data_IF_061762737804
#
_entry.id   IF_061762737804
#
_cell.length_a   1.000
_cell.length_b   1.000
_cell.length_c   1.000
_cell.angle_alpha   90.00
_cell.angle_beta   90.00
_cell.angle_gamma   90.00
#
_symmetry.space_group_name_H-M   'P 1'
#
loop_
_entity.id
_entity.type
_entity.pdbx_description
1 polymer ?
#
# COMPACT_ATOMS: atom_id res chain seq x y z
N UNK A 1 8.19 -7.55 -16.00
CA UNK A 1 9.67 -7.73 -15.89
C UNK A 1 9.89 -9.64 -15.60
N UNK A 2 11.82 -9.17 -15.39
CA UNK A 2 12.52 -10.88 -15.79
C UNK A 2 12.48 -10.57 -13.88
N UNK A 3 12.47 -11.91 -13.25
CA UNK A 3 12.40 -12.14 -12.00
C UNK A 3 14.24 -11.30 -11.54
N UNK A 4 15.02 -11.64 -12.05
CA UNK A 4 16.33 -11.15 -11.75
C UNK A 4 16.33 -9.71 -12.16
N UNK A 5 15.08 -9.19 -12.84
CA UNK A 5 15.25 -7.05 -12.38
C UNK A 5 14.25 -6.69 -11.41
N UNK A 6 13.42 -8.20 -11.13
CA UNK A 6 12.71 -7.36 -9.66
C UNK A 6 13.66 -7.57 -8.82
N UNK A 7 14.53 -8.40 -8.80
CA UNK A 7 15.70 -9.02 -7.60
C UNK A 7 16.84 -7.61 -7.36
N UNK A 8 17.18 -7.16 -8.52
CA UNK A 8 18.03 -6.35 -8.77
C UNK A 8 17.34 -4.64 -8.29
N UNK A 9 16.23 -4.81 -8.71
CA UNK A 9 15.61 -3.23 -7.94
C UNK A 9 15.12 -3.76 -6.62
N UNK A 10 15.17 -4.81 -6.46
CA UNK A 10 14.89 -5.12 -4.43
C UNK A 10 15.99 -4.22 -3.57
N UNK A 11 17.26 -4.98 -4.26
CA UNK A 11 18.44 -4.94 -4.28
C UNK A 11 18.82 -3.32 -4.03
N UNK A 12 18.85 -2.27 -4.92
CA UNK A 12 18.91 -1.37 -5.01
C UNK A 12 18.03 -0.15 -4.06
N UNK A 13 16.66 -0.66 -3.59
CA UNK A 13 15.70 -0.18 -2.60
C UNK A 13 16.01 -0.36 -1.34
N UNK A 14 16.80 -1.52 -0.97
CA UNK A 14 17.21 -1.85 0.06
C UNK A 14 18.44 -1.59 0.77
N UNK A 15 19.41 -0.86 -0.51
CA UNK A 15 20.56 -0.50 -0.20
C UNK A 15 21.28 0.48 1.32
N UNK A 16 20.58 1.14 1.91
CA UNK A 16 20.36 2.03 2.99
C UNK A 16 19.79 1.17 4.03
N UNK A 17 19.58 -0.20 3.95
CA UNK A 17 19.00 -0.68 5.34
C UNK A 17 20.22 -1.12 6.15
N UNK A 18 20.52 -0.79 7.53
CA UNK A 18 21.35 -1.41 8.30
C UNK A 18 20.55 -1.10 9.82
N UNK A 19 21.58 -1.33 11.23
CA UNK A 19 20.94 -0.91 11.98
C UNK A 19 20.86 0.99 12.30
N UNK A 20 20.19 1.43 12.43
CA UNK A 20 18.37 1.25 13.34
C UNK A 20 17.42 1.41 11.92
N UNK A 21 18.17 1.11 10.67
CA UNK A 21 16.98 1.77 9.29
C UNK A 21 16.52 0.58 8.52
N UNK A 22 15.63 0.30 8.51
CA UNK A 22 15.09 -0.74 7.46
C UNK A 22 14.09 0.00 6.07
N UNK A 23 13.80 -1.00 5.49
CA UNK A 23 13.17 -0.72 4.24
C UNK A 23 12.25 -1.56 3.84
N UNK A 24 10.73 -1.00 3.80
CA UNK A 24 9.50 -1.21 3.87
C UNK A 24 8.86 -1.30 2.03
N UNK A 25 8.96 -1.96 1.39
CA UNK A 25 8.76 -1.78 0.09
C UNK A 25 7.30 -2.51 -0.59
N UNK A 26 6.77 -1.67 -1.03
CA UNK A 26 4.92 -1.74 -1.49
C UNK A 26 5.03 -2.37 -2.51
N UNK A 27 4.06 -2.99 -2.59
CA UNK A 27 3.87 -4.59 -4.17
C UNK A 27 3.46 -3.73 -5.00
N UNK A 28 2.70 -2.28 -4.86
CA UNK A 28 2.08 -1.56 -5.81
C UNK A 28 2.92 -0.52 -6.68
N UNK A 29 2.47 0.40 -7.28
CA UNK A 29 3.66 1.29 -8.14
C UNK A 29 3.38 2.26 -6.75
N UNK A 30 2.39 2.66 -6.80
CA UNK A 30 2.04 3.89 -6.05
C UNK A 30 1.18 3.34 -4.63
N UNK A 31 1.45 4.31 -3.51
CA UNK A 31 0.38 4.44 -2.22
C UNK A 31 -0.96 4.39 -2.47
N UNK A 32 -1.38 5.27 -3.42
CA UNK A 32 -2.61 5.60 -3.29
C UNK A 32 -4.03 4.18 -4.21
N UNK A 33 -2.85 4.13 -5.08
CA UNK A 33 -3.59 2.87 -5.61
C UNK A 33 -3.51 1.59 -4.72
N UNK A 34 -2.14 1.71 -4.21
CA UNK A 34 -2.36 -0.10 -3.37
C UNK A 34 -3.66 0.32 -1.70
N UNK A 35 -3.76 1.43 -1.78
CA UNK A 35 -4.90 1.64 -0.35
C UNK A 35 -5.97 1.55 -1.18
N UNK A 36 -6.21 2.06 -3.14
CA UNK A 36 -7.46 1.29 -3.50
C UNK A 36 -7.72 0.15 -3.58
N UNK A 37 -6.68 -0.80 -3.60
CA UNK A 37 -6.41 -2.69 -4.32
C UNK A 37 -7.40 -3.01 -2.96
N UNK A 38 -7.29 -2.04 -1.67
CA UNK A 38 -8.09 -2.62 -0.47
C UNK A 38 -9.42 -2.42 -0.35
N UNK A 39 -10.49 -3.63 -0.62
CA UNK A 39 -11.53 -3.08 -0.75
C UNK A 39 -12.35 -2.61 0.27
N UNK A 40 -11.51 -2.78 1.63
CA UNK A 40 -12.28 -2.22 2.74
C UNK A 40 -11.95 -0.34 3.14
N UNK A 41 -11.12 -0.18 1.89
CA UNK A 41 -10.32 1.37 1.83
C UNK A 41 -10.83 1.77 0.67
N UNK A 42 -10.53 1.28 -0.17
CA UNK A 42 -11.28 1.66 -1.79
C UNK A 42 -12.19 2.33 -1.96
N UNK A 43 -13.64 2.73 -1.25
CA UNK A 43 -14.41 4.12 -1.31
C UNK A 43 -14.49 4.84 -0.86
N UNK A 44 -13.47 5.11 0.39
CA UNK A 44 -12.67 6.12 1.04
C UNK A 44 -11.34 6.47 0.37
N UNK A 45 -11.05 5.91 -0.23
CA UNK A 45 -9.94 6.59 -1.09
C UNK A 45 -10.59 7.28 -2.56
N UNK A 46 -11.73 6.71 -3.12
CA UNK A 46 -12.79 7.63 -4.25
C UNK A 46 -12.92 8.42 -3.73
N UNK A 47 -13.79 8.22 -2.13
CA UNK A 47 -14.51 9.53 -1.56
C UNK A 47 -13.28 10.79 -1.44
N UNK A 48 -12.25 10.04 -1.00
CA UNK A 48 -10.97 11.71 -1.10
C UNK A 48 -10.76 12.22 -2.42
N UNK A 49 -10.28 11.01 -3.40
CA UNK A 49 -10.33 11.67 -4.87
C UNK A 49 -11.20 13.01 -5.11
N UNK A 50 -12.48 12.60 -5.17
CA UNK A 50 -13.28 13.31 -5.63
C UNK A 50 -13.48 14.03 -4.53
N UNK A 51 -13.22 14.71 -3.56
CA UNK A 51 -13.17 15.76 -2.63
C UNK A 51 -11.95 16.33 -3.14
N UNK A 52 -10.67 16.13 -3.38
CA UNK A 52 -9.39 16.57 -3.88
C UNK A 52 -9.97 17.42 -4.87
N UNK A 53 -10.39 17.00 -5.88
CA UNK A 53 -10.93 17.58 -7.40
C UNK A 53 -11.63 18.81 -6.91
N UNK A 54 -12.39 19.02 -5.75
CA UNK A 54 -13.52 20.27 -6.02
C UNK A 54 -12.49 21.76 -5.03
N UNK A 55 -12.99 22.26 -5.38
CA UNK A 55 -12.57 23.97 -4.52
C UNK A 55 -13.69 24.43 -3.78
N UNK A 56 -14.76 23.64 -3.70
CA UNK A 56 -15.68 24.54 -3.19
C UNK A 56 -15.35 23.45 -1.21
N UNK A 57 -15.54 24.57 -0.88
CA UNK A 57 -15.37 24.39 0.85
C UNK A 57 -16.93 24.32 1.58
N UNK A 58 -17.70 24.31 0.63
CA UNK A 58 -19.64 24.54 1.30
C UNK A 58 -20.05 23.12 1.75
N UNK A 59 -20.04 22.47 2.89
CA UNK A 59 -20.55 21.42 3.70
C UNK A 59 -21.50 20.70 2.40
N UNK A 60 -22.65 21.32 2.42
CA UNK A 60 -23.50 20.67 1.45
C UNK A 60 -23.05 19.74 -0.01
N UNK A 61 -22.27 20.83 -0.76
CA UNK A 61 -21.65 20.32 -1.84
C UNK A 61 -20.62 19.19 -1.74
N UNK A 62 -19.64 19.33 -0.48
CA UNK A 62 -19.18 18.34 -0.13
C UNK A 62 -20.35 17.03 0.26
N UNK A 63 -20.93 17.06 1.37
CA UNK A 63 -21.48 15.87 0.71
C UNK A 63 -22.44 15.36 -0.15
N UNK A 64 -22.41 16.23 -0.90
CA UNK A 64 -23.09 15.40 -2.29
C UNK A 64 -22.43 14.58 -3.10
N UNK A 65 -20.87 15.56 -3.28
CA UNK A 65 -19.50 14.88 -4.01
C UNK A 65 -19.17 13.37 -3.37
N UNK A 66 -19.61 13.12 -1.85
CA UNK A 66 -19.07 11.81 -1.30
C UNK A 66 -20.03 10.96 -1.32
N UNK A 67 -21.60 11.36 -1.58
CA UNK A 67 -22.67 10.53 -1.90
C UNK A 67 -22.89 9.95 -3.22
N UNK A 68 -22.39 10.76 -4.17
CA UNK A 68 -21.59 10.57 -5.41
C UNK A 68 -21.21 9.76 -5.62
N UNK A 69 -20.18 9.94 -4.87
CA UNK A 69 -18.76 9.20 -5.11
C UNK A 69 -19.31 7.56 -4.45
N UNK A 70 -19.83 7.52 -3.81
CA UNK A 70 -20.15 6.00 -3.40
C UNK A 70 -21.58 5.36 -4.20
N UNK A 71 -22.45 5.97 -4.91
CA UNK A 71 -23.01 5.57 -5.50
C UNK A 71 -22.49 4.91 -7.24
N UNK A 72 -21.08 5.75 -7.51
CA UNK A 72 -20.48 5.28 -8.56
C UNK A 72 -19.43 4.43 -8.37
N UNK A 73 -18.94 4.33 -6.87
CA UNK A 73 -18.68 3.07 -6.46
C UNK A 73 -19.34 1.79 -6.39
N UNK A 74 -20.45 2.01 -6.22
CA UNK A 74 -21.56 0.99 -5.78
C UNK A 74 -22.06 0.27 -7.43
N UNK A 75 -21.67 1.39 -8.13
CA UNK A 75 -21.84 0.83 -9.54
C UNK A 75 -20.64 0.29 -10.11
N UNK A 76 -19.59 0.14 -10.02
CA UNK A 76 -18.91 -0.45 -10.01
C UNK A 76 -18.73 -1.95 -9.60
N UNK A 77 -19.22 -1.83 -8.59
CA UNK A 77 -19.79 -3.18 -7.69
C UNK A 77 -20.41 -4.03 -8.31
N UNK A 78 -21.65 -3.15 -8.60
CA UNK A 78 -22.35 -4.16 -9.27
C UNK A 78 -22.56 -4.17 -10.86
N UNK A 79 -22.09 -3.71 -11.51
CA UNK A 79 -21.29 -4.07 -13.15
C UNK A 79 -19.81 -5.20 -12.25
N UNK A 80 -19.32 -6.01 -11.30
CA UNK A 80 -18.81 -6.82 -10.94
C UNK A 80 -17.30 -6.33 -12.08
N UNK A 81 -16.77 -5.04 -11.46
CA UNK A 81 -15.78 -4.79 -12.12
C UNK A 81 -14.57 -5.46 -10.85
N UNK A 82 -13.67 -5.91 -11.24
CA UNK A 82 -12.23 -6.28 -10.58
C UNK A 82 -11.56 -5.07 -9.39
N UNK A 83 -11.46 -5.42 -8.23
CA UNK A 83 -10.54 -4.77 -6.94
C UNK A 83 -9.16 -3.87 -8.06
N UNK A 84 -8.20 -4.50 -9.08
CA UNK A 84 -7.77 -3.61 -9.78
C UNK A 84 -8.53 -2.72 -10.92
N UNK A 85 -9.26 -3.09 -11.82
CA UNK A 85 -9.81 -1.93 -12.63
C UNK A 85 -10.82 -0.89 -11.70
N UNK A 86 -11.12 -1.37 -10.39
CA UNK A 86 -11.63 -0.17 -9.18
C UNK A 86 -10.69 0.75 -9.10
N UNK A 87 -9.44 0.61 -8.39
CA UNK A 87 -8.40 1.07 -8.06
C UNK A 87 -7.26 1.53 -9.22
N UNK A 88 -7.79 1.51 -10.44
CA UNK A 88 -6.40 2.15 -11.65
C UNK A 88 -7.56 3.12 -11.79
N UNK A 89 -9.11 2.95 -11.60
CA UNK A 89 -10.49 4.06 -12.03
C UNK A 89 -10.42 5.17 -10.94
N UNK A 90 -10.11 4.42 -9.84
CA UNK A 90 -9.92 5.69 -8.57
C UNK A 90 -8.28 6.69 -8.66
N UNK A 91 -7.18 5.80 -9.13
CA UNK A 91 -6.01 6.45 -9.43
C UNK A 91 -6.08 7.39 -10.11
N UNK A 92 -6.72 7.18 -11.38
CA UNK A 92 -6.44 7.88 -12.53
C UNK A 92 -6.57 9.37 -12.84
N UNK A 93 -7.49 10.10 -11.60
CA UNK A 93 -7.84 11.42 -11.08
C UNK A 93 -6.33 12.37 -10.94
N UNK A 94 -5.72 11.28 -10.09
CA UNK A 94 -4.72 11.49 -9.09
C UNK A 94 -2.99 12.04 -10.47
N UNK A 95 -3.70 10.79 -11.03
CA UNK A 95 -1.91 10.43 -12.10
C UNK A 95 -2.60 11.86 -13.19
N UNK A 96 -3.42 11.62 -13.45
CA UNK A 96 -3.81 12.78 -14.61
C UNK A 96 -3.60 14.43 -13.60
N UNK A 97 -3.64 14.33 -12.70
CA UNK A 97 -2.93 15.72 -11.77
C UNK A 97 -4.61 16.29 -11.65
N UNK A 98 -6.11 15.80 -11.61
CA UNK A 98 -6.78 16.83 -11.87
C UNK A 98 -7.43 16.39 -9.88
N UNK A 99 -6.39 15.73 -9.51
CA UNK A 99 -6.34 15.75 -7.79
C UNK A 99 -5.14 15.94 -7.34
N UNK A 100 -4.90 16.15 -6.37
CA UNK A 100 -3.04 16.72 -5.92
C UNK A 100 -2.96 15.77 -4.93
N UNK A 101 -2.36 14.68 -4.67
CA UNK A 101 -1.61 13.75 -4.07
C UNK A 101 -1.50 14.19 -2.50
N UNK A 102 -1.45 15.26 -2.19
CA UNK A 102 -1.58 16.03 -0.33
C UNK A 102 -2.97 16.22 -0.33
N UNK A 103 -3.91 16.43 -0.91
CA UNK A 103 -5.00 16.79 -0.47
C UNK A 103 -5.76 15.03 -0.69
N UNK A 104 -5.71 14.72 -1.20
CA UNK A 104 -6.33 13.48 -1.55
C UNK A 104 -5.97 12.41 -0.02
N UNK A 105 -4.34 12.81 0.33
CA UNK A 105 -4.53 12.37 1.54
C UNK A 105 -4.69 13.01 2.72
N UNK A 106 -4.79 14.64 3.08
CA UNK A 106 -5.46 14.95 4.15
C UNK A 106 -7.10 14.75 3.96
N UNK A 107 -7.89 14.53 3.04
CA UNK A 107 -9.32 14.05 2.75
C UNK A 107 -8.88 12.73 3.20
N UNK A 108 -8.63 11.71 3.24
CA UNK A 108 -8.54 10.61 3.37
C UNK A 108 -8.01 10.52 4.91
N UNK A 109 -6.77 10.99 5.59
CA UNK A 109 -6.84 10.95 6.52
C UNK A 109 -8.39 11.85 7.24
N UNK A 110 -8.50 12.33 6.42
CA UNK A 110 -10.38 13.45 7.16
C UNK A 110 -11.45 12.04 7.61
N UNK A 111 -11.52 11.58 6.63
CA UNK A 111 -12.14 10.39 6.37
C UNK A 111 -12.50 9.27 7.47
N UNK A 112 -10.99 8.79 7.60
CA UNK A 112 -10.32 7.36 8.26
C UNK A 112 -10.69 8.01 9.47
N UNK A 113 -10.31 8.84 10.14
CA UNK A 113 -10.61 9.47 11.50
C UNK A 113 -12.39 9.35 11.94
N UNK A 114 -13.06 9.63 10.88
CA UNK A 114 -14.70 9.52 11.53
C UNK A 114 -15.05 8.21 11.50
N UNK A 115 -14.25 7.22 11.03
CA UNK A 115 -14.81 5.53 10.83
C UNK A 115 -14.34 5.37 11.81
N UNK A 116 -15.57 4.54 12.41
CA UNK A 116 -15.81 3.80 13.98
C UNK A 116 -14.56 2.78 13.96
N UNK A 117 -13.54 2.64 13.45
CA UNK A 117 -12.49 1.39 13.37
C UNK A 117 -12.01 1.22 14.76
N UNK A 118 -11.59 0.11 15.45
CA UNK A 118 -10.23 -0.13 16.04
C UNK A 118 -9.07 -0.65 15.47
N UNK A 119 -8.19 -0.64 16.52
CA UNK A 119 -6.74 -0.87 15.80
C UNK A 119 -6.72 -1.75 15.27
N UNK A 120 -6.81 -2.96 15.32
CA UNK A 120 -7.15 -3.75 14.60
C UNK A 120 -7.75 -4.29 13.48
N UNK A 121 -8.97 -3.72 13.26
CA UNK A 121 -9.77 -3.80 12.22
C UNK A 121 -8.98 -2.61 11.08
N UNK A 122 -8.36 -1.47 11.81
CA UNK A 122 -7.17 -0.39 10.81
C UNK A 122 -5.89 -1.41 10.41
N UNK A 123 -5.65 -2.59 10.99
CA UNK A 123 -4.05 -3.21 10.62
C UNK A 123 -4.66 -4.44 9.65
N UNK A 124 -5.91 -4.92 9.87
CA UNK A 124 -6.58 -5.74 8.72
C UNK A 124 -6.59 -4.97 7.51
N UNK A 125 -6.89 -3.70 7.47
CA UNK A 125 -7.33 -3.34 6.15
C UNK A 125 -6.32 -2.56 5.42
N UNK A 126 -5.20 -2.17 6.41
CA UNK A 126 -3.70 -1.69 5.61
C UNK A 126 -3.17 -2.33 4.55
N UNK A 127 -2.48 -2.07 3.61
CA UNK A 127 -1.44 -3.15 2.78
C UNK A 127 -0.43 -3.26 3.97
N UNK A 128 0.39 -4.53 3.92
CA UNK A 128 1.14 -5.02 5.27
C UNK A 128 2.51 -4.43 5.43
N UNK A 129 2.83 -3.80 3.95
CA UNK A 129 4.52 -3.26 4.10
C UNK A 129 4.20 -2.00 5.44
N UNK A 130 2.81 -1.32 5.09
CA UNK A 130 2.60 -0.18 5.90
C UNK A 130 2.54 -0.48 7.67
N UNK A 131 1.69 -1.82 8.19
CA UNK A 131 1.67 -2.13 9.01
C UNK A 131 2.68 -2.49 9.38
N UNK A 132 3.93 -3.11 9.08
CA UNK A 132 5.33 -3.59 9.01
C UNK A 132 5.89 -2.63 9.45
N UNK A 133 5.90 -0.98 8.55
CA UNK A 133 6.83 0.25 8.90
C UNK A 133 6.25 0.95 10.33
N UNK A 134 4.97 0.68 10.61
CA UNK A 134 4.40 1.37 11.72
C UNK A 134 4.43 0.28 12.67
N UNK A 135 4.79 -0.72 13.09
CA UNK A 135 4.95 -1.16 13.98
C UNK A 135 6.63 -1.46 14.28
N UNK A 136 7.41 -1.36 13.37
CA UNK A 136 9.25 -1.08 13.52
C UNK A 136 8.96 0.23 14.47
N UNK A 137 8.69 1.23 13.53
CA UNK A 137 8.75 2.60 14.47
C UNK A 137 8.17 2.77 15.59
N UNK A 138 7.26 2.79 16.01
CA UNK A 138 6.17 2.12 17.46
C UNK A 138 6.85 1.37 18.36
N UNK A 139 7.33 -0.09 17.76
CA UNK A 139 7.83 -1.07 18.81
C UNK A 139 9.29 -1.03 19.74
N UNK A 140 9.50 0.29 19.79
CA UNK A 140 10.60 0.39 20.70
C UNK A 140 11.76 -0.48 20.08
N UNK A 141 12.85 0.77 19.87
CA UNK A 141 14.41 -0.07 19.17
C UNK A 141 15.24 -1.01 20.39
N UNK A 142 15.76 -2.39 19.85
CA UNK A 142 16.79 -2.71 20.43
C UNK A 142 18.07 -2.79 19.62
N UNK A 143 18.43 -2.57 20.00
CA UNK A 143 20.14 -2.50 19.36
C UNK A 143 20.45 -4.03 18.76
N UNK A 144 20.98 -4.51 17.52
CA UNK A 144 21.13 -5.79 16.73
C UNK A 144 20.12 -6.47 16.72
N UNK A 145 18.58 -6.15 17.50
CA UNK A 145 17.74 -6.98 16.89
C UNK A 145 16.98 -6.82 15.65
N UNK A 146 16.71 -8.20 14.83
CA UNK A 146 16.67 -7.64 12.98
C UNK A 146 15.13 -7.06 13.69
N UNK A 147 14.44 -6.04 12.61
CA UNK A 147 13.60 -5.13 12.19
C UNK A 147 12.55 -5.92 12.66
N UNK A 148 12.40 -7.28 11.89
CA UNK A 148 11.51 -8.29 12.03
C UNK A 148 11.75 -9.43 11.67
N UNK A 149 10.87 -10.42 12.75
CA UNK A 149 11.36 -12.00 11.88
C UNK A 149 11.49 -12.02 10.31
N UNK A 150 12.38 -12.97 10.01
CA UNK A 150 12.21 -12.99 8.50
C UNK A 150 11.12 -13.56 7.80
N UNK A 151 10.36 -13.05 6.74
CA UNK A 151 9.01 -13.90 6.19
C UNK A 151 9.49 -15.78 5.98
N UNK A 152 8.88 -16.48 5.78
CA UNK A 152 9.12 -17.91 6.04
C UNK A 152 8.98 -18.38 4.43
N UNK A 153 8.69 -17.04 3.27
CA UNK A 153 8.48 -17.28 2.42
C UNK A 153 10.59 -16.49 1.54
N UNK A 154 11.09 -15.65 2.48
CA UNK A 154 12.44 -15.37 2.21
C UNK A 154 13.68 -16.50 2.27
N UNK A 155 13.08 -17.41 3.49
CA UNK A 155 14.12 -18.90 3.74
C UNK A 155 13.99 -19.93 2.52
N UNK A 156 12.93 -20.07 1.22
CA UNK A 156 12.74 -21.09 0.09
C UNK A 156 13.45 -20.71 -0.79
N UNK A 157 14.71 -19.78 -1.20
CA UNK A 157 15.54 -19.47 -1.90
C UNK A 157 16.71 -19.57 -1.18
N UNK A 158 16.76 -19.78 -0.30
CA UNK A 158 18.61 -20.49 0.33
C UNK A 158 18.53 -21.42 0.34
N UNK A 159 19.58 -22.68 0.05
CA UNK A 159 20.01 -23.70 0.76
C UNK A 159 19.62 -24.74 -0.45
N UNK A 160 19.46 -25.18 -1.86
CA UNK A 160 19.39 -25.89 -2.96
C UNK A 160 19.92 -25.97 -4.12
N UNK A 161 21.06 -26.33 -3.77
CA UNK A 161 22.27 -26.22 -4.54
C UNK A 161 23.73 -26.19 -4.64
N UNK A 162 24.48 -26.65 -3.49
CA UNK A 162 25.58 -27.04 -3.40
C UNK A 162 26.12 -28.64 -2.84
N UNK A 163 25.39 -29.65 -3.49
CA UNK A 163 26.44 -30.42 -4.02
C UNK A 163 26.90 -31.09 -4.99
N UNK A 164 27.75 -30.86 -5.49
CA UNK A 164 28.16 -31.70 -6.60
C UNK A 164 30.06 -31.23 -7.19
N UNK A 165 30.62 -32.25 -6.63
CA UNK A 165 31.98 -32.25 -7.56
C UNK A 165 33.15 -31.89 -5.99
N UNK A 166 33.75 -32.68 -5.44
CA UNK A 166 35.20 -32.74 -5.09
C UNK A 166 35.73 -34.75 -5.52
N UNK A 167 35.85 -35.46 -6.72
CA UNK A 167 36.96 -36.57 -6.65
C UNK A 167 37.40 -36.21 -7.86
N UNK A 168 38.69 -36.16 -8.12
CA UNK A 168 39.83 -36.12 -9.06
C UNK A 168 41.05 -35.97 -8.52
N UNK A 169 42.03 -37.45 -8.59
CA UNK A 169 43.42 -37.60 -8.65
C UNK A 169 44.60 -37.84 -7.42
N UNK A 170 44.47 -38.66 -7.22
CA UNK A 170 46.04 -39.44 -7.50
C UNK A 170 45.72 -40.88 -6.56
#
# INVERSE_FOLDING_TARGET
MTQDGIAARLKTLRRDVGDPVDAFIADSWTLEFDLALRPELAESVHQAVQLAKTSSRKPERLAKIVEKASETYAGWKEASLSATEIAVKIYQPVHDKEASKAEVAEQLAAILRKRSDTPEQMRDRLPPYLVRAIDYVTGGYVPGAPAIAADPEDEEVGVAGMHGAAAAGA
#
